data_IF_402829573263
#
_entry.id   IF_402829573263
#
_cell.length_a   1.000
_cell.length_b   1.000
_cell.length_c   1.000
_cell.angle_alpha   90.00
_cell.angle_beta   90.00
_cell.angle_gamma   90.00
#
_symmetry.space_group_name_H-M   'P 1'
#
loop_
_entity.id
_entity.type
_entity.pdbx_description
1 polymer ?
#
# COMPACT_ATOMS: atom_id res chain seq x y z
N UNK A 1 10.89 10.04 -4.66
CA UNK A 1 9.52 9.21 -4.49
C UNK A 1 9.09 9.58 -2.88
N UNK A 2 7.77 10.26 -3.31
CA UNK A 2 6.72 11.14 -2.40
C UNK A 2 6.22 10.49 -0.88
N UNK A 3 6.51 10.05 0.11
CA UNK A 3 6.12 9.48 1.21
C UNK A 3 6.21 8.26 2.08
N UNK A 4 7.51 7.87 1.20
CA UNK A 4 8.23 6.37 1.61
C UNK A 4 7.42 5.18 2.37
N UNK A 5 7.78 4.25 2.78
CA UNK A 5 6.80 2.89 2.94
C UNK A 5 6.05 3.19 3.92
N UNK A 6 4.69 2.43 3.84
CA UNK A 6 3.72 2.54 4.66
C UNK A 6 4.27 1.99 5.94
N UNK A 7 4.72 1.30 6.39
CA UNK A 7 4.57 0.78 7.69
C UNK A 7 5.22 2.06 7.82
N UNK A 8 6.80 2.54 7.95
CA UNK A 8 7.62 3.78 8.77
C UNK A 8 6.77 4.95 8.78
N UNK A 9 5.78 5.54 7.93
CA UNK A 9 4.51 6.55 8.00
C UNK A 9 3.63 5.76 9.09
N UNK A 10 2.97 4.65 9.08
CA UNK A 10 2.53 4.19 10.46
C UNK A 10 2.96 3.96 11.62
N UNK A 11 4.00 3.89 11.65
CA UNK A 11 4.66 3.92 13.10
C UNK A 11 5.17 5.42 13.94
N UNK A 12 5.37 6.81 12.88
CA UNK A 12 5.14 7.81 13.17
C UNK A 12 4.12 8.60 13.14
N UNK A 13 3.12 8.41 12.46
CA UNK A 13 1.48 8.75 12.51
C UNK A 13 0.11 8.31 13.55
N UNK A 14 -0.65 8.47 14.04
CA UNK A 14 -1.87 8.15 14.01
C UNK A 14 -2.73 8.24 13.19
N UNK A 15 -3.62 7.19 12.49
CA UNK A 15 -4.12 6.91 11.96
C UNK A 15 -4.93 6.70 12.03
N UNK A 16 -6.47 7.30 11.42
CA UNK A 16 -7.49 6.72 11.96
C UNK A 16 -8.47 5.29 11.55
N UNK A 17 -9.01 4.65 11.78
CA UNK A 17 -9.57 3.27 11.33
C UNK A 17 -9.89 3.44 9.85
N UNK A 18 -10.70 4.77 9.86
CA UNK A 18 -11.63 4.94 8.49
C UNK A 18 -10.63 5.30 7.70
N UNK A 19 -9.96 6.11 8.20
CA UNK A 19 -8.56 6.51 6.93
C UNK A 19 -7.56 5.21 6.37
N UNK A 20 -7.43 3.93 7.22
CA UNK A 20 -6.94 2.65 7.35
C UNK A 20 -7.54 1.85 5.97
N UNK A 21 -8.72 1.90 6.38
CA UNK A 21 -9.75 1.44 5.18
C UNK A 21 -9.98 2.08 4.17
N UNK A 22 -10.11 3.24 3.92
CA UNK A 22 -10.45 4.08 2.54
C UNK A 22 -8.83 4.38 2.13
N UNK A 23 -7.69 4.46 2.78
CA UNK A 23 -6.57 5.29 2.00
C UNK A 23 -5.70 4.25 1.76
N UNK A 24 -6.04 3.50 2.26
CA UNK A 24 -4.53 2.37 2.48
C UNK A 24 -4.86 0.90 1.97
N UNK A 25 -5.70 0.39 2.73
CA UNK A 25 -6.16 -0.85 2.20
C UNK A 25 -6.85 -0.89 0.87
N UNK A 26 -7.65 -0.03 0.36
CA UNK A 26 -8.58 0.40 -1.03
C UNK A 26 -7.55 0.11 -2.09
N UNK A 27 -6.26 0.96 -1.65
CA UNK A 27 -4.82 1.48 -2.81
C UNK A 27 -4.38 -0.48 -3.01
N UNK A 28 -3.85 -0.55 -1.57
CA UNK A 28 -3.16 -2.03 -1.88
C UNK A 28 -4.26 -3.04 -2.20
N UNK A 29 -5.08 -2.87 -2.53
CA UNK A 29 -6.69 -3.92 -3.14
C UNK A 29 -5.96 -3.95 -4.27
N UNK A 30 -6.36 -2.81 -4.97
CA UNK A 30 -6.14 -2.54 -6.06
C UNK A 30 -5.40 -3.02 -6.89
N UNK A 31 -4.02 -2.59 -6.20
CA UNK A 31 -2.36 -3.17 -6.60
C UNK A 31 -2.73 -4.63 -6.84
N UNK A 32 -3.21 -5.27 -5.89
CA UNK A 32 -3.35 -6.74 -5.94
C UNK A 32 -4.01 -7.43 -6.92
N UNK A 33 -5.44 -6.81 -7.30
CA UNK A 33 -6.00 -6.95 -8.11
C UNK A 33 -5.39 -6.96 -10.01
N UNK A 34 -4.48 -5.73 -9.85
CA UNK A 34 -3.53 -5.38 -11.11
C UNK A 34 -2.62 -6.49 -11.36
N UNK A 35 -2.37 -6.88 -10.14
CA UNK A 35 -1.03 -7.80 -10.46
C UNK A 35 -1.35 -8.95 -10.64
N UNK A 36 -2.60 -9.66 -10.61
CA UNK A 36 -3.32 -11.03 -10.67
C UNK A 36 -3.72 -10.73 -11.92
N UNK A 37 -4.11 -9.72 -12.66
CA UNK A 37 -4.70 -9.28 -13.96
C UNK A 37 -3.50 -9.25 -14.76
N UNK A 38 -2.43 -9.13 -14.31
CA UNK A 38 -0.80 -9.55 -15.37
C UNK A 38 -0.12 -11.15 -15.05
N UNK A 39 -1.38 -11.64 -14.12
CA UNK A 39 -0.66 -13.20 -13.62
C UNK A 39 0.52 -13.53 -12.84
N UNK A 40 0.84 -12.33 -12.54
CA UNK A 40 1.91 -11.98 -11.28
C UNK A 40 1.22 -12.14 -9.94
N UNK A 41 1.97 -13.08 -9.31
CA UNK A 41 1.56 -13.20 -7.23
C UNK A 41 2.65 -12.28 -6.96
N UNK A 42 2.57 -11.62 -5.91
CA UNK A 42 3.24 -10.82 -5.15
C UNK A 42 4.26 -11.23 -4.48
N UNK A 43 3.76 -12.23 -3.80
CA UNK A 43 4.65 -13.41 -2.36
C UNK A 43 4.69 -13.01 -1.75
N UNK A 44 4.84 -11.06 -1.09
CA UNK A 44 5.37 -10.81 -0.48
C UNK A 44 4.15 -9.29 -0.13
N UNK A 45 2.72 -9.82 0.46
CA UNK A 45 1.92 -8.07 0.90
C UNK A 45 1.98 -8.12 2.44
N UNK A 46 2.80 -6.80 2.63
CA UNK A 46 3.42 -6.63 3.81
C UNK A 46 3.53 -4.74 3.79
N UNK A 47 2.71 -3.74 4.38
CA UNK A 47 2.90 -2.52 4.51
C UNK A 47 4.30 -1.81 4.29
N UNK A 48 5.02 -2.41 4.62
CA UNK A 48 6.69 -2.20 4.30
C UNK A 48 7.47 -2.25 2.91
N UNK A 49 6.04 -2.81 1.80
CA UNK A 49 6.41 -3.15 0.47
C UNK A 49 4.98 -2.10 -0.38
N UNK A 50 4.28 -1.59 0.56
CA UNK A 50 3.48 -0.60 0.20
C UNK A 50 3.74 1.04 0.12
N UNK A 51 4.09 1.28 -0.56
CA UNK A 51 4.76 2.99 -1.25
C UNK A 51 3.58 3.85 -1.29
N UNK A 52 3.45 5.05 -0.07
CA UNK A 52 2.69 6.05 0.53
C UNK A 52 3.07 6.67 -1.08
N UNK A 53 1.79 7.77 -1.71
CA UNK A 53 2.28 8.59 -2.58
C UNK A 53 1.49 9.66 -2.10
N UNK A 54 0.84 10.46 -3.18
CA UNK A 54 0.29 11.62 -3.31
C UNK A 54 -1.31 11.57 -3.51
N UNK A 55 -1.23 10.45 -4.16
CA UNK A 55 -2.65 10.26 -4.74
C UNK A 55 -3.45 8.98 -3.79
N UNK A 56 -2.57 7.99 -2.95
CA UNK A 56 -2.73 6.24 -2.79
C UNK A 56 -1.24 5.83 -2.19
N UNK A 57 -1.78 4.48 -2.17
CA UNK A 57 -0.99 3.93 -2.22
C UNK A 57 -0.80 2.77 -3.19
N UNK A 58 1.10 2.57 -3.43
CA UNK A 58 1.03 1.52 -4.57
C UNK A 58 1.72 0.20 -3.52
N UNK A 59 1.21 -0.83 -4.51
CA UNK A 59 2.39 -2.28 -4.13
C UNK A 59 3.40 -2.00 -5.56
N UNK A 60 4.53 -2.39 -4.26
CA UNK A 60 5.94 -2.43 -5.02
C UNK A 60 6.66 -3.64 -4.89
N UNK A 61 6.84 -4.15 -5.91
CA UNK A 61 7.47 -5.39 -6.68
C UNK A 61 9.07 -5.42 -6.03
N UNK A 62 9.48 -6.28 -5.23
CA UNK A 62 10.28 -6.03 -4.33
C UNK A 62 11.34 -7.24 -4.95
#
# INVERSE_FOLDING_TARGET
VDGGALDDFLKKNRVSVKDKIEKMIAGGAWGVEYLHSKNCIHRDIAARNCLLTRTGINLTLN
#
